data_IF_425561926304
#
_entry.id   IF_425561926304
#
_cell.length_a   1.000
_cell.length_b   1.000
_cell.length_c   1.000
_cell.angle_alpha   90.00
_cell.angle_beta   90.00
_cell.angle_gamma   90.00
#
_symmetry.space_group_name_H-M   'P 1'
#
loop_
_entity.id
_entity.type
_entity.pdbx_description
1 polymer ?
#
# COMPACT_ATOMS: atom_id res chain seq x y z
N UNK A 1 12.35 -62.78 -14.36
CA UNK A 1 11.76 -62.63 -13.04
C UNK A 1 11.66 -61.77 -12.44
N UNK A 2 10.97 -60.84 -12.85
CA UNK A 2 10.28 -59.76 -11.98
C UNK A 2 8.99 -58.89 -13.02
N UNK A 3 8.25 -58.89 -13.10
CA UNK A 3 6.96 -58.54 -14.10
C UNK A 3 5.28 -58.97 -13.43
N UNK A 4 5.61 -59.84 -12.19
CA UNK A 4 4.03 -59.67 -11.29
C UNK A 4 3.52 -58.97 -10.12
N UNK A 5 4.55 -58.40 -9.53
CA UNK A 5 4.33 -57.57 -8.63
C UNK A 5 4.30 -56.21 -8.75
N UNK A 6 4.61 -55.73 -10.08
CA UNK A 6 3.97 -54.18 -10.61
C UNK A 6 2.35 -53.70 -10.59
N UNK A 7 2.27 -55.29 -11.64
CA UNK A 7 0.58 -54.83 -11.53
C UNK A 7 -0.42 -54.78 -10.88
N UNK A 8 0.10 -55.48 -9.54
CA UNK A 8 -0.54 -55.69 -8.22
C UNK A 8 -0.45 -53.99 -7.11
N UNK A 9 0.42 -53.78 -7.16
CA UNK A 9 0.52 -52.56 -6.83
C UNK A 9 0.05 -51.34 -7.39
N UNK A 10 -0.02 -51.24 -8.77
CA UNK A 10 -0.10 -50.09 -9.58
C UNK A 10 -1.99 -50.58 -9.04
N UNK A 11 -2.71 -51.65 -9.19
CA UNK A 11 -4.31 -51.83 -9.03
C UNK A 11 -4.44 -51.36 -7.32
N UNK A 12 -3.67 -51.74 -6.30
CA UNK A 12 -3.73 -51.29 -5.06
C UNK A 12 -4.26 -49.57 -4.99
N UNK A 13 -3.37 -48.85 -5.61
CA UNK A 13 -2.22 -48.09 -6.01
C UNK A 13 -3.88 -46.92 -5.81
N UNK A 14 -4.62 -47.56 -7.04
CA UNK A 14 -5.47 -46.78 -8.31
C UNK A 14 -7.16 -47.11 -7.00
N UNK A 15 -7.06 -48.49 -6.59
CA UNK A 15 -8.39 -48.36 -5.05
C UNK A 15 -8.23 -47.65 -4.14
N UNK A 16 -7.17 -47.47 -3.71
CA UNK A 16 -6.75 -46.39 -2.49
C UNK A 16 -7.48 -44.79 -2.93
N UNK A 17 -6.98 -44.46 -4.47
CA UNK A 17 -7.03 -42.94 -4.39
C UNK A 17 -8.95 -43.15 -5.05
N UNK A 18 -9.42 -44.21 -5.43
CA UNK A 18 -10.68 -43.75 -5.83
C UNK A 18 -11.37 -43.75 -4.54
N UNK A 19 -10.98 -44.93 -3.42
CA UNK A 19 -11.75 -45.02 -2.21
C UNK A 19 -11.53 -43.40 -1.40
N UNK A 20 -10.45 -42.70 -1.77
CA UNK A 20 -10.37 -41.01 -0.53
C UNK A 20 -11.19 -40.14 -1.69
N UNK A 21 -11.47 -40.42 -2.88
CA UNK A 21 -12.18 -39.09 -3.89
C UNK A 21 -13.68 -39.44 -3.71
N UNK A 22 -13.94 -40.82 -3.37
CA UNK A 22 -15.44 -41.30 -3.00
C UNK A 22 -15.85 -40.72 -1.74
N UNK A 23 -14.80 -40.81 -0.85
CA UNK A 23 -15.07 -40.31 0.53
C UNK A 23 -15.12 -39.60 0.82
N UNK A 24 -13.91 -38.06 -0.17
CA UNK A 24 -14.46 -36.90 0.40
C UNK A 24 -15.67 -36.59 -0.67
N UNK A 25 -16.05 -36.82 -1.23
CA UNK A 25 -17.21 -36.86 -2.31
C UNK A 25 -18.53 -36.74 -1.22
N UNK A 26 -18.99 -38.36 -0.64
CA UNK A 26 -19.94 -38.65 0.40
C UNK A 26 -19.88 -37.92 1.02
N UNK A 27 -18.86 -37.08 1.91
CA UNK A 27 -18.51 -36.21 3.04
C UNK A 27 -19.30 -34.75 2.67
N UNK A 28 -18.59 -34.32 1.61
CA UNK A 28 -19.49 -32.93 0.80
C UNK A 28 -20.98 -32.77 0.55
N UNK A 29 -21.41 -34.02 -0.23
CA UNK A 29 -22.69 -34.20 -0.19
C UNK A 29 -23.52 -34.44 1.06
N UNK A 30 -23.52 -34.98 1.94
CA UNK A 30 -23.64 -35.47 3.04
C UNK A 30 -23.45 -33.91 4.23
N UNK A 31 -22.70 -32.91 3.70
CA UNK A 31 -22.71 -31.62 5.24
C UNK A 31 -23.02 -30.46 4.07
N UNK A 32 -23.11 -30.56 2.94
CA UNK A 32 -24.37 -28.92 1.96
C UNK A 32 -25.21 -29.70 1.76
N UNK A 33 -26.22 -29.01 2.02
CA UNK A 33 -27.98 -29.62 1.23
C UNK A 33 -28.30 -28.57 0.32
N UNK A 34 -27.22 -29.48 -1.13
CA UNK A 34 -27.83 -28.92 -2.53
C UNK A 34 -28.68 -29.25 -2.68
N UNK A 35 -29.94 -28.43 -2.67
CA UNK A 35 -31.30 -28.98 -3.05
C UNK A 35 -31.19 -28.50 -4.89
N UNK A 36 -31.12 -29.17 -5.88
CA UNK A 36 -31.22 -28.98 -7.34
C UNK A 36 -33.22 -29.20 -7.43
N UNK A 37 -33.60 -27.89 -7.34
CA UNK A 37 -35.47 -28.42 -7.54
C UNK A 37 -35.79 -27.41 -8.48
N UNK A 38 -36.42 -28.90 -9.32
CA UNK A 38 -36.90 -28.81 -10.98
C UNK A 38 -37.83 -27.71 -11.08
N UNK A 39 -38.24 -26.91 -11.98
CA UNK A 39 -39.22 -26.00 -12.77
C UNK A 39 -40.47 -26.79 -12.92
N UNK A 40 -41.63 -26.34 -12.52
CA UNK A 40 -42.89 -26.14 -13.39
C UNK A 40 -43.72 -25.58 -12.87
N UNK A 41 -44.52 -24.11 -13.13
CA UNK A 41 -45.67 -23.19 -13.26
C UNK A 41 -46.32 -22.72 -12.03
N UNK A 42 -46.71 -21.70 -12.08
CA UNK A 42 -47.68 -20.53 -11.79
C UNK A 42 -48.85 -21.40 -10.86
N UNK A 43 -48.53 -20.21 -9.99
CA UNK A 43 -50.06 -19.63 -9.20
C UNK A 43 -49.44 -17.89 -8.82
N UNK A 44 -50.56 -17.25 -8.40
CA UNK A 44 -50.60 -16.01 -8.96
C UNK A 44 -50.25 -15.08 -7.45
N UNK A 45 -50.20 -13.99 -7.11
CA UNK A 45 -50.12 -12.89 -5.69
C UNK A 45 -48.98 -12.47 -5.18
N UNK A 46 -48.16 -11.38 -4.75
CA UNK A 46 -48.36 -9.79 -5.42
C UNK A 46 -47.36 -9.20 -5.55
N UNK A 47 -47.28 -7.92 -6.45
CA UNK A 47 -46.03 -7.25 -6.18
C UNK A 47 -45.56 -6.47 -5.01
N UNK A 48 -44.18 -6.40 -4.59
CA UNK A 48 -43.54 -5.51 -4.35
C UNK A 48 -43.04 -4.62 -5.06
N UNK A 49 -43.26 -2.95 -4.62
CA UNK A 49 -43.03 -2.01 -5.21
C UNK A 49 -41.58 -1.53 -5.71
N UNK A 50 -41.17 -1.09 -6.84
CA UNK A 50 -40.13 -0.74 -8.06
C UNK A 50 -39.61 0.46 -6.62
N UNK A 51 -38.68 0.05 -6.46
CA UNK A 51 -37.81 1.18 -6.33
C UNK A 51 -36.25 1.44 -7.21
N UNK A 52 -36.36 2.75 -7.36
CA UNK A 52 -35.80 3.08 -8.69
C UNK A 52 -33.89 2.39 -8.96
N UNK A 53 -33.67 2.11 -9.88
CA UNK A 53 -32.59 1.81 -10.31
C UNK A 53 -31.60 2.96 -10.55
N UNK A 54 -31.07 2.86 -9.52
CA UNK A 54 -29.82 3.89 -9.32
C UNK A 54 -28.43 3.15 -10.06
N UNK A 55 -28.50 2.79 -11.73
CA UNK A 55 -27.62 2.50 -12.10
C UNK A 55 -26.48 3.25 -12.01
N UNK A 56 -25.33 3.59 -11.54
CA UNK A 56 -23.96 3.77 -10.87
C UNK A 56 -23.38 3.62 -12.72
N UNK A 57 -23.39 4.60 -13.35
CA UNK A 57 -22.45 4.14 -14.58
C UNK A 57 -21.08 4.16 -14.09
N UNK A 58 -20.59 3.24 -13.54
CA UNK A 58 -18.95 3.16 -12.45
C UNK A 58 -18.45 2.63 -13.56
N UNK A 59 -16.99 3.87 -13.71
CA UNK A 59 -16.19 3.58 -15.19
C UNK A 59 -15.24 2.46 -14.35
N UNK A 60 -15.65 1.43 -14.96
CA UNK A 60 -14.43 -0.05 -14.98
C UNK A 60 -12.88 -0.10 -15.69
N UNK A 61 -12.18 -0.80 -15.74
CA UNK A 61 -11.20 -0.76 -16.59
C UNK A 61 -11.37 -0.75 -17.64
N UNK A 62 -12.82 -1.92 -18.41
CA UNK A 62 -12.65 -2.08 -19.80
C UNK A 62 -13.35 -0.64 -20.50
N UNK A 63 -13.89 0.60 -19.43
CA UNK A 63 -13.69 1.89 -19.88
C UNK A 63 -12.62 2.62 -21.00
N UNK A 64 -11.31 1.98 -20.25
CA UNK A 64 -9.87 2.36 -20.68
C UNK A 64 -9.72 2.09 -22.28
N UNK A 65 -9.79 3.21 -23.18
CA UNK A 65 -9.71 2.45 -24.49
C UNK A 65 -7.63 2.83 -25.03
N UNK A 66 -7.67 1.92 -26.00
CA UNK A 66 -6.02 2.38 -26.45
C UNK A 66 -5.40 1.91 -25.48
N UNK A 67 -5.33 0.59 -24.58
CA UNK A 67 -4.66 -0.44 -23.75
C UNK A 67 -3.10 -0.98 -24.64
N UNK A 68 -2.19 -0.29 -24.73
CA UNK A 68 -1.37 -0.91 -25.31
C UNK A 68 -0.64 -2.28 -25.36
N UNK A 69 -0.15 -3.18 -26.11
CA UNK A 69 0.33 -4.85 -25.91
C UNK A 69 1.65 -4.55 -26.15
N UNK A 70 2.18 -5.65 -25.26
CA UNK A 70 3.53 -5.58 -25.02
C UNK A 70 4.29 -5.85 -23.54
N UNK A 71 5.35 -5.55 -23.35
CA UNK A 71 5.98 -5.94 -21.95
C UNK A 71 6.75 -5.03 -21.48
N UNK A 72 5.82 -4.11 -20.54
CA UNK A 72 6.13 -2.53 -19.86
C UNK A 72 7.44 -2.93 -18.86
N UNK A 73 8.12 -2.76 -18.45
CA UNK A 73 8.68 -2.20 -17.24
C UNK A 73 8.64 -1.27 -16.44
N UNK A 74 8.11 -1.17 -14.75
CA UNK A 74 8.16 -0.27 -14.46
C UNK A 74 9.22 -0.61 -13.11
N UNK A 75 8.96 0.63 -11.95
CA UNK A 75 9.84 0.52 -11.08
C UNK A 75 9.56 2.01 -10.01
N UNK A 76 10.28 1.84 -8.62
CA UNK A 76 9.95 2.58 -7.89
C UNK A 76 9.49 2.44 -6.74
N UNK A 77 8.74 3.66 -6.00
CA UNK A 77 8.68 3.55 -4.75
C UNK A 77 7.93 1.70 -3.76
N UNK A 78 8.87 1.75 -2.51
CA UNK A 78 8.40 0.36 -2.02
C UNK A 78 7.05 0.54 -1.68
N UNK A 79 6.37 1.84 -0.78
CA UNK A 79 5.16 2.25 -0.40
C UNK A 79 4.14 1.58 -1.22
N UNK A 80 4.11 1.51 -2.95
CA UNK A 80 3.53 1.05 -3.55
C UNK A 80 3.52 -0.63 -3.97
N UNK A 81 3.60 -1.36 -2.74
CA UNK A 81 3.92 -2.74 -2.95
C UNK A 81 2.31 -3.47 -2.79
N UNK A 82 1.45 -3.07 -1.70
CA UNK A 82 -0.09 -3.18 -1.59
C UNK A 82 -0.60 -3.15 -2.84
N UNK A 83 -0.94 -2.14 -3.23
CA UNK A 83 -1.28 -1.38 -5.12
C UNK A 83 -0.92 -2.51 -6.16
N UNK A 84 0.80 -2.97 -5.70
CA UNK A 84 1.05 -3.50 -7.50
C UNK A 84 0.63 -5.03 -7.05
N UNK A 85 0.71 -5.42 -5.70
CA UNK A 85 0.39 -6.99 -5.53
C UNK A 85 -1.45 -6.82 -5.82
N UNK A 86 -2.16 -6.19 -5.55
CA UNK A 86 -3.46 -6.27 -5.33
C UNK A 86 -4.33 -5.96 -6.86
N UNK A 87 -3.57 -4.88 -7.04
CA UNK A 87 -4.30 -3.77 -8.27
C UNK A 87 -3.81 -4.30 -10.15
N UNK A 88 -2.23 -4.42 -9.82
CA UNK A 88 -1.59 -4.59 -11.23
C UNK A 88 -2.05 -6.09 -11.43
N UNK A 89 -2.26 -7.23 -10.37
CA UNK A 89 -2.99 -8.39 -10.82
C UNK A 89 -4.84 -8.46 -11.93
N UNK A 90 -5.48 -7.61 -10.75
CA UNK A 90 -6.62 -7.14 -11.66
C UNK A 90 -6.36 -6.89 -13.70
N UNK A 91 -5.35 -5.59 -13.19
CA UNK A 91 -5.26 -5.03 -14.45
C UNK A 91 -4.98 -6.16 -15.79
N UNK A 92 -3.63 -6.82 -14.96
CA UNK A 92 -3.15 -8.03 -16.23
C UNK A 92 -4.36 -8.70 -16.55
N UNK A 93 -5.12 -9.16 -15.88
CA UNK A 93 -6.48 -10.07 -15.89
C UNK A 93 -7.45 -9.38 -16.79
N UNK A 94 -7.27 -7.81 -16.95
CA UNK A 94 -8.32 -7.46 -17.58
C UNK A 94 -7.91 -7.41 -19.00
N UNK A 95 -6.39 -6.96 -19.20
CA UNK A 95 -6.03 -6.68 -20.35
C UNK A 95 -4.50 -7.34 -20.52
N UNK A 96 -4.94 -9.21 -20.63
CA UNK A 96 -3.47 -10.01 -20.83
C UNK A 96 -2.48 -9.56 -21.77
N UNK A 97 -3.18 -8.07 -22.55
CA UNK A 97 -2.04 -8.15 -24.10
C UNK A 97 -0.77 -7.13 -23.00
N UNK A 98 -1.40 -6.49 -21.94
CA UNK A 98 -0.76 -5.27 -21.32
C UNK A 98 0.22 -5.74 -20.03
N UNK A 99 1.29 -6.58 -20.29
CA UNK A 99 2.31 -7.25 -19.21
C UNK A 99 2.77 -6.25 -18.91
N UNK A 100 2.58 -6.02 -17.12
CA UNK A 100 3.32 -5.41 -16.93
C UNK A 100 4.64 -6.76 -15.94
N UNK A 101 6.13 -5.95 -15.79
CA UNK A 101 7.30 -6.16 -15.16
C UNK A 101 7.56 -5.06 -13.75
N UNK A 102 7.69 -5.55 -12.49
CA UNK A 102 8.44 -4.65 -11.70
C UNK A 102 9.83 -5.15 -11.72
N UNK A 103 10.61 -4.23 -12.18
CA UNK A 103 12.26 -3.97 -12.43
C UNK A 103 13.12 -3.39 -11.01
N UNK A 104 13.94 -4.27 -10.44
CA UNK A 104 14.83 -3.96 -9.55
C UNK A 104 15.86 -3.20 -9.88
N UNK A 105 16.14 -1.85 -9.54
CA UNK A 105 17.04 -1.21 -9.73
C UNK A 105 18.69 -2.65 -9.61
N UNK A 106 19.52 -2.42 -10.34
CA UNK A 106 20.86 -3.10 -9.92
C UNK A 106 21.82 -2.77 -9.53
N UNK A 107 21.73 -1.79 -8.90
CA UNK A 107 22.79 -0.97 -8.12
C UNK A 107 21.59 0.04 -6.73
N UNK A 108 22.41 -0.47 -5.84
CA UNK A 108 21.17 0.25 -4.56
C UNK A 108 19.87 -0.39 -4.43
N UNK A 109 19.07 0.15 -3.82
CA UNK A 109 17.93 -0.10 -2.81
C UNK A 109 16.65 0.34 -3.73
N UNK A 110 15.53 -0.06 -3.93
CA UNK A 110 14.26 0.37 -4.51
C UNK A 110 13.83 1.58 -4.08
N UNK A 111 13.29 2.52 -4.75
CA UNK A 111 12.69 3.66 -4.08
C UNK A 111 11.99 4.62 -5.03
N UNK A 112 11.80 6.17 -4.63
CA UNK A 112 11.32 6.91 -5.63
C UNK A 112 12.16 7.30 -6.37
N UNK A 113 13.05 7.86 -6.19
CA UNK A 113 14.34 8.85 -6.63
C UNK A 113 14.82 7.53 -7.35
N UNK A 114 15.47 6.35 -6.98
CA UNK A 114 15.48 5.40 -7.62
C UNK A 114 14.80 4.91 -9.07
N UNK A 115 13.78 4.97 -8.70
CA UNK A 115 12.75 4.83 -10.11
C UNK A 115 12.91 6.05 -11.01
N UNK A 116 12.73 7.17 -10.56
CA UNK A 116 12.84 8.15 -11.20
C UNK A 116 14.35 8.09 -12.45
N UNK A 117 15.22 7.71 -11.58
CA UNK A 117 16.51 7.43 -12.35
C UNK A 117 16.72 6.46 -13.46
N UNK A 118 16.05 5.49 -13.31
CA UNK A 118 16.01 4.28 -14.00
C UNK A 118 15.36 5.23 -15.32
N UNK A 119 14.17 5.57 -15.10
CA UNK A 119 13.26 6.32 -16.05
C UNK A 119 13.65 6.83 -16.43
N UNK A 120 14.56 8.14 -16.10
CA UNK A 120 15.80 9.45 -16.97
C UNK A 120 16.38 8.30 -18.10
N UNK A 121 16.97 7.37 -16.92
CA UNK A 121 18.07 6.25 -17.68
C UNK A 121 17.27 5.46 -18.57
N UNK A 122 16.40 5.48 -19.10
CA UNK A 122 15.66 4.19 -20.37
C UNK A 122 15.18 2.74 -19.84
N UNK A 123 15.43 2.45 -18.32
CA UNK A 123 15.47 1.16 -18.02
C UNK A 123 13.90 1.31 -17.57
N UNK A 124 12.97 2.15 -17.99
CA UNK A 124 11.54 1.80 -17.26
C UNK A 124 10.62 2.49 -18.26
N UNK A 125 9.57 2.07 -18.42
CA UNK A 125 8.60 2.46 -19.03
C UNK A 125 8.26 3.84 -18.54
N UNK A 126 7.67 3.36 -17.31
CA UNK A 126 7.08 4.67 -15.81
C UNK A 126 7.29 4.37 -14.50
N UNK A 127 7.29 5.06 -13.88
CA UNK A 127 7.71 4.65 -12.50
C UNK A 127 6.51 5.05 -11.46
N UNK A 128 6.56 4.68 -10.06
CA UNK A 128 5.54 4.51 -9.08
C UNK A 128 6.49 5.34 -8.22
N UNK A 129 5.95 6.40 -7.77
CA UNK A 129 6.44 7.95 -6.80
C UNK A 129 5.60 7.81 -5.72
N UNK A 130 6.01 8.04 -4.53
CA UNK A 130 5.97 8.59 -2.97
C UNK A 130 5.93 9.48 -2.79
N UNK A 131 6.63 10.59 -3.51
CA UNK A 131 7.02 12.10 -3.37
C UNK A 131 7.05 12.78 -5.29
N UNK A 132 6.80 14.02 -4.77
CA UNK A 132 7.08 14.49 -6.21
C UNK A 132 8.51 14.52 -6.93
N UNK A 133 8.30 14.66 -8.24
CA UNK A 133 9.48 14.45 -8.79
C UNK A 133 10.17 16.15 -8.28
N UNK A 134 11.59 16.04 -8.46
CA UNK A 134 12.51 17.12 -8.01
C UNK A 134 13.00 18.00 -9.24
N UNK A 135 13.13 19.81 -8.82
CA UNK A 135 13.64 20.03 -9.89
C UNK A 135 14.83 19.52 -10.91
N UNK A 136 15.77 19.25 -10.55
CA UNK A 136 17.07 18.64 -11.18
C UNK A 136 16.75 17.24 -11.86
N UNK A 137 15.90 16.73 -11.19
CA UNK A 137 15.15 15.44 -12.45
C UNK A 137 14.62 15.94 -13.55
N UNK A 138 13.15 16.90 -13.37
CA UNK A 138 12.96 17.58 -14.56
C UNK A 138 14.19 18.00 -15.55
N UNK A 139 14.86 18.73 -14.83
CA UNK A 139 16.07 19.27 -15.71
C UNK A 139 16.96 18.60 -16.28
N UNK A 140 17.15 16.99 -15.44
CA UNK A 140 17.80 16.12 -16.60
C UNK A 140 16.98 15.27 -17.00
N UNK A 141 15.56 15.49 -17.00
CA UNK A 141 14.87 14.91 -18.56
C UNK A 141 14.93 16.10 -19.52
N UNK A 142 14.66 17.28 -19.58
CA UNK A 142 15.25 18.49 -20.57
C UNK A 142 16.37 17.86 -21.26
N UNK A 143 17.66 17.74 -20.91
CA UNK A 143 18.77 17.71 -20.85
C UNK A 143 18.52 16.32 -21.88
N UNK A 144 18.02 15.18 -21.94
CA UNK A 144 17.80 13.91 -22.35
C UNK A 144 16.73 13.99 -23.66
N UNK A 145 15.88 15.30 -24.15
CA UNK A 145 14.92 15.56 -24.93
C UNK A 145 13.66 14.78 -24.44
N UNK A 146 13.15 14.88 -23.28
CA UNK A 146 11.92 14.61 -23.21
C UNK A 146 11.52 15.15 -21.50
N UNK A 147 9.99 15.00 -21.76
CA UNK A 147 9.89 15.72 -20.03
C UNK A 147 9.74 14.63 -19.16
N UNK A 148 9.26 14.59 -17.65
CA UNK A 148 8.56 14.31 -16.71
C UNK A 148 7.17 14.42 -16.46
N UNK A 149 6.20 13.77 -16.32
CA UNK A 149 4.92 14.22 -15.75
C UNK A 149 4.26 13.43 -14.82
N UNK A 150 3.70 13.92 -13.50
CA UNK A 150 3.51 13.19 -12.94
C UNK A 150 1.90 12.79 -12.39
N UNK A 151 1.46 12.38 -12.37
CA UNK A 151 0.23 11.66 -12.72
C UNK A 151 -0.60 11.28 -11.24
N UNK A 152 -1.02 12.04 -10.08
CA UNK A 152 -1.40 11.66 -8.79
C UNK A 152 -2.57 10.55 -9.16
N UNK A 153 -2.40 9.29 -8.00
CA UNK A 153 -3.91 7.92 -8.78
C UNK A 153 -4.05 7.79 -6.97
N UNK A 154 -3.27 8.34 -5.79
CA UNK A 154 -4.27 7.81 -4.24
C UNK A 154 -3.29 9.19 -3.25
N UNK A 155 -4.09 8.81 -2.45
CA UNK A 155 -3.58 9.53 -1.40
C UNK A 155 -2.78 8.72 -0.55
N UNK A 156 -1.69 9.12 0.48
CA UNK A 156 -1.28 8.13 1.21
C UNK A 156 -0.61 9.59 2.58
N UNK A 157 -1.25 8.75 3.95
CA UNK A 157 -1.24 9.70 5.42
C UNK A 157 0.57 8.47 5.74
N UNK A 158 1.06 9.79 6.10
CA UNK A 158 2.69 9.28 7.10
C UNK A 158 1.94 8.98 8.60
N UNK A 159 1.79 7.87 8.82
CA UNK A 159 1.82 7.69 9.98
C UNK A 159 2.87 7.99 11.30
N UNK A 160 2.58 8.33 11.97
CA UNK A 160 4.00 8.06 13.27
C UNK A 160 3.53 6.81 14.55
N UNK A 161 4.46 6.35 14.93
CA UNK A 161 4.36 5.16 15.71
C UNK A 161 5.40 5.01 16.88
N UNK A 162 4.54 4.98 17.74
CA UNK A 162 5.58 4.39 19.27
C UNK A 162 4.83 3.68 19.95
N UNK A 163 5.74 2.17 20.89
CA UNK A 163 5.52 1.71 21.42
C UNK A 163 3.80 1.64 22.53
N UNK A 164 3.31 0.54 22.20
CA UNK A 164 1.84 0.58 22.62
C UNK A 164 1.86 1.19 24.22
N UNK A 165 2.36 0.93 24.92
CA UNK A 165 2.75 1.41 26.52
C UNK A 165 3.40 2.62 27.04
N UNK A 166 3.97 3.36 26.27
CA UNK A 166 4.37 4.99 25.79
C UNK A 166 2.78 5.58 26.03
N UNK A 167 2.84 6.35 27.13
CA UNK A 167 1.64 6.93 27.49
C UNK A 167 1.90 8.59 27.19
N UNK A 168 1.44 9.07 25.47
CA UNK A 168 1.25 10.51 25.35
C UNK A 168 -0.14 10.65 24.32
N UNK A 169 -0.89 11.78 24.29
CA UNK A 169 -1.52 11.89 23.70
C UNK A 169 -1.96 12.05 22.27
N UNK A 170 -0.75 12.46 21.66
CA UNK A 170 0.06 12.79 20.64
C UNK A 170 1.47 14.46 20.03
N UNK A 171 1.17 14.11 19.05
CA UNK A 171 2.77 14.73 18.52
C UNK A 171 2.77 15.89 17.77
N UNK A 172 2.56 17.00 17.64
CA UNK A 172 2.94 18.40 16.87
C UNK A 172 3.93 17.89 15.95
N UNK A 173 3.53 18.30 14.37
CA UNK A 173 4.95 18.46 13.11
C UNK A 173 5.92 19.29 13.67
N UNK A 174 5.74 20.07 14.98
CA UNK A 174 7.29 20.91 15.41
C UNK A 174 7.90 19.77 16.24
N UNK A 175 7.17 19.02 17.33
CA UNK A 175 8.03 17.90 18.30
C UNK A 175 8.78 16.99 17.37
N UNK A 176 7.87 16.39 16.38
CA UNK A 176 8.49 15.51 15.55
C UNK A 176 9.76 15.86 14.72
N UNK A 177 9.81 16.98 14.32
CA UNK A 177 10.67 17.87 14.01
C UNK A 177 11.96 17.62 14.69
N UNK A 178 11.69 18.27 15.76
CA UNK A 178 12.38 18.42 17.09
C UNK A 178 13.08 17.07 17.98
N UNK A 179 12.31 15.86 17.70
CA UNK A 179 12.56 14.77 18.03
C UNK A 179 13.79 14.17 17.14
N UNK A 180 13.49 14.26 15.85
CA UNK A 180 14.27 13.34 14.66
C UNK A 180 15.38 14.77 14.81
N UNK A 181 15.94 15.96 15.03
CA UNK A 181 16.79 17.06 15.02
C UNK A 181 17.32 16.82 16.45
N UNK A 182 17.14 16.16 17.29
CA UNK A 182 17.71 16.16 18.42
C UNK A 182 17.42 17.08 19.36
N UNK A 183 16.81 18.39 19.37
CA UNK A 183 16.44 19.42 20.00
C UNK A 183 15.42 18.79 20.87
N UNK A 184 14.45 17.93 20.99
CA UNK A 184 13.88 17.07 22.27
C UNK A 184 14.26 15.80 22.09
N UNK A 185 15.00 15.40 23.34
CA UNK A 185 15.54 14.00 23.74
C UNK A 185 15.02 13.27 24.54
N UNK A 186 13.87 13.58 25.76
CA UNK A 186 12.93 12.70 26.34
C UNK A 186 12.05 13.45 26.25
N UNK A 187 11.18 11.94 26.45
CA UNK A 187 9.51 12.06 26.38
C UNK A 187 8.67 13.04 27.75
N UNK A 188 9.62 12.81 28.56
CA UNK A 188 8.75 14.03 29.65
C UNK A 188 8.76 15.56 29.09
N UNK A 189 9.79 16.27 27.73
CA UNK A 189 9.09 16.85 27.29
C UNK A 189 8.19 17.22 26.30
N UNK A 190 7.38 16.07 25.82
CA UNK A 190 6.16 16.11 25.34
C UNK A 190 5.11 15.67 25.83
N UNK A 191 4.93 15.77 27.34
CA UNK A 191 4.07 15.06 28.09
C UNK A 191 4.12 14.12 28.32
N UNK A 192 5.08 13.03 28.09
CA UNK A 192 5.20 11.70 28.82
C UNK A 192 5.99 11.57 29.84
N UNK A 193 6.88 10.21 30.13
CA UNK A 193 7.15 9.38 31.29
C UNK A 193 8.94 10.22 30.97
N UNK A 194 9.69 10.28 31.89
CA UNK A 194 11.21 10.41 31.78
C UNK A 194 11.79 9.18 31.56
N UNK A 195 11.67 9.44 30.06
CA UNK A 195 12.43 8.21 29.15
C UNK A 195 13.10 9.21 27.82
N UNK A 196 14.48 8.87 27.89
CA UNK A 196 15.11 9.08 26.64
C UNK A 196 14.84 8.74 25.39
N UNK A 197 14.22 9.57 24.22
CA UNK A 197 13.49 9.10 23.48
C UNK A 197 14.41 8.58 22.42
N UNK A 198 14.24 7.54 21.76
CA UNK A 198 15.09 6.47 20.69
C UNK A 198 14.32 6.40 19.23
N UNK A 199 14.66 7.58 18.35
CA UNK A 199 14.16 7.83 17.14
C UNK A 199 14.58 6.52 16.10
N UNK A 200 14.23 6.10 15.03
CA UNK A 200 14.51 5.13 14.28
C UNK A 200 13.78 5.82 13.06
N UNK A 201 14.75 5.48 11.81
CA UNK A 201 14.59 5.83 10.32
C UNK A 201 15.36 5.12 9.67
N UNK A 202 14.84 5.09 8.19
CA UNK A 202 15.30 4.85 7.21
C UNK A 202 16.34 5.39 6.31
N UNK A 203 17.57 4.80 5.92
CA UNK A 203 18.98 5.92 5.22
C UNK A 203 17.82 6.99 4.19
N UNK A 204 18.29 8.21 3.95
CA UNK A 204 17.51 9.16 3.22
C UNK A 204 17.55 8.22 1.54
N UNK A 205 18.74 7.85 0.96
CA UNK A 205 19.43 7.42 -0.02
C UNK A 205 18.35 5.56 -0.77
N UNK A 206 17.77 5.70 0.51
CA UNK A 206 16.50 4.02 0.74
C UNK A 206 15.72 3.94 0.69
N UNK A 207 14.78 5.19 0.29
CA UNK A 207 13.17 5.09 -0.13
C UNK A 207 12.52 6.69 0.14
N UNK A 208 11.25 6.86 -0.83
CA UNK A 208 10.60 7.99 -1.00
C UNK A 208 9.84 8.38 0.22
N UNK A 209 9.80 7.60 1.26
CA UNK A 209 8.94 8.17 2.50
C UNK A 209 9.79 8.68 3.71
N UNK A 210 11.43 8.27 3.39
CA UNK A 210 12.35 8.75 4.11
C UNK A 210 12.91 10.34 3.39
N UNK A 211 12.87 10.38 2.10
CA UNK A 211 12.53 11.63 0.99
C UNK A 211 11.59 12.48 1.37
N UNK A 212 10.69 12.72 1.28
CA UNK A 212 9.25 12.76 1.89
C UNK A 212 9.10 13.49 3.61
N UNK A 213 9.85 12.73 4.38
CA UNK A 213 9.46 12.76 5.70
C UNK A 213 11.13 14.40 5.77
N UNK A 214 11.89 13.87 5.57
CA UNK A 214 13.23 14.84 5.31
C UNK A 214 12.75 16.31 4.66
N UNK A 215 12.07 16.20 3.93
CA UNK A 215 12.26 17.21 3.24
C UNK A 215 10.76 17.76 3.44
N UNK A 216 10.01 17.73 3.78
CA UNK A 216 8.45 18.15 4.50
C UNK A 216 8.30 18.38 5.89
N UNK A 217 8.71 17.23 7.02
CA UNK A 217 8.82 17.66 8.23
C UNK A 217 9.85 18.17 8.85
N UNK A 218 11.25 17.83 8.29
CA UNK A 218 12.53 18.36 8.87
C UNK A 218 13.06 19.74 8.27
N UNK A 219 12.45 19.65 6.86
CA UNK A 219 12.48 20.70 6.30
C UNK A 219 14.33 20.99 5.95
N UNK A 220 14.31 19.67 5.44
CA UNK A 220 15.96 19.50 5.49
C UNK A 220 17.36 19.56 6.07
N UNK A 221 16.73 19.58 7.05
CA UNK A 221 17.90 19.27 8.68
C UNK A 221 18.27 17.69 8.98
N UNK A 222 19.17 17.60 8.67
CA UNK A 222 20.42 16.26 8.95
C UNK A 222 19.55 15.87 10.08
N UNK A 223 19.53 14.12 10.35
CA UNK A 223 18.85 13.20 11.33
C UNK A 223 19.99 13.54 12.57
N UNK A 224 19.20 13.90 13.44
CA UNK A 224 20.42 13.91 14.47
C UNK A 224 21.32 12.41 14.89
N UNK A 225 22.39 12.72 15.88
CA UNK A 225 23.08 11.30 15.89
C UNK A 225 22.63 10.38 17.07
N UNK A 226 21.52 10.63 17.82
CA UNK A 226 20.53 9.26 18.44
C UNK A 226 19.48 8.27 17.31
N UNK A 227 19.37 8.79 15.98
CA UNK A 227 18.53 8.40 15.21
C UNK A 227 19.09 7.05 14.62
N UNK A 228 18.77 5.87 14.81
CA UNK A 228 19.21 4.94 14.32
C UNK A 228 18.64 4.08 12.92
N UNK A 229 19.44 4.07 12.44
CA UNK A 229 18.84 3.60 10.99
C UNK A 229 18.67 2.50 10.83
N UNK A 230 17.34 1.61 10.55
CA UNK A 230 16.59 0.29 10.30
C UNK A 230 17.06 -0.10 8.62
N UNK A 231 17.13 -1.14 8.59
CA UNK A 231 16.96 -2.04 6.92
C UNK A 231 16.03 -1.71 6.16
N UNK A 232 14.92 -1.57 6.95
CA UNK A 232 13.46 -1.63 5.96
C UNK A 232 12.44 -0.99 7.27
N UNK A 233 11.17 -0.93 6.86
CA UNK A 233 9.78 -0.72 7.63
C UNK A 233 9.58 -1.35 8.45
N UNK A 234 9.81 -2.74 7.88
CA UNK A 234 9.33 -4.04 9.00
C UNK A 234 10.27 -4.19 10.30
N UNK A 235 11.57 -3.74 10.02
CA UNK A 235 12.93 -3.81 11.10
C UNK A 235 12.57 -2.52 11.79
N UNK A 236 11.88 -1.08 11.28
CA UNK A 236 11.73 -0.46 11.78
C UNK A 236 10.36 -0.51 12.52
N UNK A 237 9.57 -1.03 12.78
CA UNK A 237 8.20 -1.16 12.84
C UNK A 237 8.49 -1.94 14.79
N UNK A 238 9.71 -3.48 14.02
CA UNK A 238 9.81 -4.12 15.47
C UNK A 238 10.62 -3.50 15.98
N UNK A 239 11.36 -2.81 15.88
CA UNK A 239 12.19 -2.25 17.00
C UNK A 239 11.69 -1.28 17.74
N UNK A 240 10.40 -0.81 17.00
CA UNK A 240 9.51 0.00 18.51
C UNK A 240 8.36 -0.72 19.01
N UNK A 241 8.29 -1.83 18.49
CA UNK A 241 7.70 -2.99 19.28
C UNK A 241 8.24 -3.47 20.20
N UNK A 242 9.65 -2.93 20.47
CA UNK A 242 10.28 -3.93 21.47
C UNK A 242 11.13 -2.94 22.45
N UNK A 243 11.00 -1.86 22.48
CA UNK A 243 11.55 -0.69 22.88
C UNK A 243 10.39 0.32 23.05
N UNK A 244 9.96 0.71 24.37
CA UNK A 244 9.13 1.75 25.02
C UNK A 244 9.42 3.34 24.43
N UNK A 245 11.05 3.20 24.59
CA UNK A 245 11.90 4.72 23.96
C UNK A 245 11.26 4.50 22.67
N UNK A 246 10.81 4.20 21.37
CA UNK A 246 10.57 4.03 20.38
C UNK A 246 9.93 4.43 19.52
N UNK A 247 10.44 5.64 18.25
CA UNK A 247 9.81 6.39 17.86
C UNK A 247 10.30 6.03 16.51
N UNK A 248 8.75 5.52 15.41
CA UNK A 248 9.27 5.64 13.67
C UNK A 248 8.19 6.26 13.22
N UNK A 249 7.95 6.31 11.96
CA UNK A 249 7.28 6.67 10.49
C UNK A 249 7.13 5.96 9.49
N UNK A 250 6.53 5.92 9.20
CA UNK A 250 6.09 5.16 7.57
C UNK A 250 4.90 5.34 7.27
N UNK A 251 4.56 4.50 5.76
CA UNK A 251 3.47 4.65 5.16
C UNK A 251 2.11 4.30 6.35
N UNK A 252 0.76 4.99 6.48
CA UNK A 252 -0.19 4.36 7.62
C UNK A 252 -0.71 3.16 6.92
N UNK A 253 -1.11 2.85 6.08
CA UNK A 253 -1.16 1.42 5.60
C UNK A 253 -0.16 -0.01 6.35
N UNK A 254 1.08 0.87 6.78
CA UNK A 254 1.88 -0.38 7.28
C UNK A 254 1.96 -0.50 8.52
N UNK A 255 1.54 0.64 8.85
CA UNK A 255 1.08 1.28 10.72
C UNK A 255 0.20 0.75 11.25
N UNK A 256 -1.01 1.45 10.52
CA UNK A 256 -2.25 1.58 11.30
C UNK A 256 -2.90 0.54 11.77
N UNK A 257 -3.14 -0.63 10.84
CA UNK A 257 -3.40 -2.18 11.22
C UNK A 257 -2.54 -3.19 11.80
N UNK A 258 -1.41 -2.40 12.40
CA UNK A 258 -0.50 -3.40 13.42
C UNK A 258 -0.60 -3.34 15.17
N UNK A 259 -0.66 -4.59 15.73
CA UNK A 259 -1.43 -5.02 16.68
C UNK A 259 0.01 -4.72 17.72
N UNK A 260 1.27 -4.72 16.87
CA UNK A 260 2.46 -4.70 18.29
C UNK A 260 2.71 -3.23 18.70
N UNK A 261 2.15 -2.45 17.46
CA UNK A 261 2.59 -1.19 18.08
C UNK A 261 1.52 -0.35 18.04
N UNK A 262 1.91 1.70 18.18
CA UNK A 262 0.10 2.29 18.75
C UNK A 262 0.87 3.24 17.71
N UNK A 263 -0.08 3.40 16.50
CA UNK A 263 -0.31 5.03 15.90
C UNK A 263 -0.87 5.70 16.60
N UNK A 264 0.48 7.01 16.43
CA UNK A 264 -0.07 7.89 17.36
C UNK A 264 -0.95 9.05 16.35
N UNK A 265 -1.98 9.60 16.90
CA UNK A 265 -2.38 11.49 16.51
C UNK A 265 -1.40 12.63 16.28
N UNK A 266 -1.49 13.11 15.29
CA UNK A 266 -0.74 13.95 14.93
C UNK A 266 -1.51 15.12 14.86
N UNK A 267 -0.65 16.31 15.32
CA UNK A 267 -1.39 17.75 15.40
C UNK A 267 -0.39 19.20 15.04
N UNK A 268 -1.08 20.11 13.96
CA UNK A 268 -0.34 21.34 13.30
C UNK A 268 -0.21 22.17 14.86
N UNK A 269 -0.95 22.24 15.76
CA UNK A 269 -0.89 22.71 17.48
C UNK A 269 -1.16 21.71 18.59
N UNK A 270 -0.60 21.87 20.07
CA UNK A 270 -0.86 20.48 20.54
C UNK A 270 -2.49 20.52 21.29
N UNK A 271 -3.03 21.62 20.79
CA UNK A 271 -4.84 21.59 21.08
C UNK A 271 -5.40 20.83 20.10
N UNK A 272 -4.59 20.72 18.96
CA UNK A 272 -5.81 19.34 17.83
C UNK A 272 -4.74 18.58 17.32
N UNK A 273 -5.12 17.20 17.82
CA UNK A 273 -4.64 15.94 17.51
C UNK A 273 -5.57 15.26 16.44
N UNK A 274 -5.01 15.07 15.36
CA UNK A 274 -6.42 14.10 14.57
C UNK A 274 -5.72 12.50 14.45
N UNK A 275 -5.89 11.79 14.42
CA UNK A 275 -5.64 10.08 14.66
C UNK A 275 -5.55 9.77 13.30
N UNK A 276 -4.61 8.97 13.12
CA UNK A 276 -4.62 8.65 11.58
C UNK A 276 -5.20 7.00 11.32
N UNK A 277 -6.10 6.78 12.41
CA UNK A 277 -7.02 5.67 12.92
C UNK A 277 -8.27 6.05 12.94
N UNK A 278 -9.49 5.53 12.82
CA UNK A 278 -10.94 5.33 13.28
C UNK A 278 -10.81 5.10 14.42
N UNK A 279 -11.45 6.41 15.34
CA UNK A 279 -11.64 6.31 16.75
C UNK A 279 -12.39 5.64 17.31
N UNK A 280 -12.36 4.79 18.46
CA UNK A 280 -11.30 4.72 19.59
C UNK A 280 -10.37 3.75 18.96
N UNK A 281 -8.95 3.64 19.50
CA UNK A 281 -7.72 3.14 19.00
C UNK A 281 -8.38 2.20 19.61
N UNK A 282 -8.05 0.83 18.97
CA UNK A 282 -8.47 -0.52 19.60
C UNK A 282 -7.08 -1.03 19.90
N UNK A 283 -7.48 -1.59 21.54
CA UNK A 283 -6.58 -1.69 22.48
C UNK A 283 -5.79 -3.51 21.93
N UNK A 284 -4.69 -3.43 22.21
CA UNK A 284 -3.68 -4.61 21.47
C UNK A 284 -4.25 -5.88 22.27
N UNK A 285 -5.06 -6.18 23.24
CA UNK A 285 -5.72 -6.77 23.87
C UNK A 285 -6.97 -7.25 22.70
N UNK A 286 -7.43 -7.04 22.14
CA UNK A 286 -8.16 -7.03 20.87
C UNK A 286 -7.55 -7.40 19.77
N UNK A 287 -6.69 -7.38 19.30
CA UNK A 287 -6.05 -8.21 17.90
C UNK A 287 -5.75 -8.89 18.62
N UNK A 288 -5.54 -9.69 17.29
CA UNK A 288 -5.73 -9.68 15.44
C UNK A 288 -7.40 -9.96 15.60
N UNK A 289 -8.45 -10.22 16.08
CA UNK A 289 -9.70 -9.97 16.06
C UNK A 289 -10.25 -8.78 15.09
N UNK A 290 -10.34 -7.82 16.31
CA UNK A 290 -10.37 -6.34 15.60
C UNK A 290 -8.88 -5.79 15.37
N UNK A 291 -8.90 -4.55 14.05
CA UNK A 291 -7.69 -3.93 13.70
C UNK A 291 -8.03 -2.58 13.27
N UNK A 292 -7.34 -1.94 13.92
CA UNK A 292 -7.28 -0.11 13.77
C UNK A 292 -7.35 -0.22 12.44
N UNK A 293 -8.52 0.77 11.93
CA UNK A 293 -9.01 1.01 10.61
C UNK A 293 -8.51 2.51 10.29
N UNK A 294 -7.27 2.55 9.03
CA UNK A 294 -7.56 3.89 8.56
C UNK A 294 -8.55 5.03 9.32
N UNK A 295 -7.94 6.08 9.34
CA UNK A 295 -9.16 7.19 9.23
C UNK A 295 -8.58 7.92 7.62
N UNK A 296 -9.29 7.62 6.38
CA UNK A 296 -9.21 7.52 5.66
C UNK A 296 -10.13 9.24 4.89
N UNK A 297 -10.76 9.78 5.58
CA UNK A 297 -11.50 11.21 5.79
C UNK A 297 -10.79 12.08 6.09
N UNK A 298 -9.65 11.89 7.12
CA UNK A 298 -9.03 12.93 7.66
C UNK A 298 -7.62 12.64 7.09
N UNK A 299 -7.12 11.91 5.31
CA UNK A 299 -5.86 11.95 5.35
C UNK A 299 -6.35 12.66 3.62
N UNK A 300 -7.78 12.36 3.34
CA UNK A 300 -8.58 13.12 2.05
C UNK A 300 -8.97 14.29 2.44
N UNK A 301 -9.32 15.00 3.75
CA UNK A 301 -9.63 16.20 3.41
C UNK A 301 -8.46 16.99 3.94
N UNK A 302 -7.03 16.61 4.14
CA UNK A 302 -5.96 17.13 4.71
C UNK A 302 -6.02 17.75 5.89
N UNK A 303 -6.95 17.16 6.89
CA UNK A 303 -7.30 17.37 8.62
C UNK A 303 -6.08 16.35 9.56
N UNK A 304 -5.70 15.65 8.89
CA UNK A 304 -4.30 14.50 9.90
C UNK A 304 -3.08 15.52 8.74
N UNK A 305 -2.19 16.21 9.16
CA UNK A 305 -0.76 16.80 8.66
C UNK A 305 -0.07 16.62 7.80
N UNK A 306 -0.11 15.09 7.99
CA UNK A 306 1.10 14.21 7.76
C UNK A 306 0.39 13.13 6.29
N UNK A 307 -0.08 13.95 4.86
CA UNK A 307 -0.41 13.84 3.80
C UNK A 307 0.22 13.75 2.28
N UNK A 308 0.62 12.83 1.55
CA UNK A 308 1.14 13.07 0.29
C UNK A 308 0.92 12.12 -0.96
N UNK A 309 0.69 12.41 -2.16
CA UNK A 309 0.28 12.06 -3.02
C UNK A 309 1.18 11.04 -3.23
N UNK A 310 0.38 9.60 -4.30
CA UNK A 310 1.23 8.96 -4.45
C UNK A 310 0.92 8.76 -6.25
N UNK A 311 2.19 9.13 -6.86
CA UNK A 311 2.43 9.28 -8.48
C UNK A 311 2.86 8.27 -9.26
N UNK A 312 2.37 7.77 -10.41
CA UNK A 312 2.27 7.76 -11.55
C UNK A 312 3.63 8.43 -12.37
N UNK A 313 5.08 8.39 -12.57
CA UNK A 313 5.89 9.45 -13.45
C UNK A 313 6.14 8.98 -15.23
N UNK A 314 5.45 9.72 -16.01
CA UNK A 314 5.54 9.12 -17.32
C UNK A 314 6.35 9.61 -17.56
N UNK A 315 6.92 9.03 -19.22
CA UNK A 315 8.20 9.74 -20.07
C UNK A 315 7.20 10.47 -20.87
N UNK A 316 7.49 11.94 -21.27
CA UNK A 316 6.63 12.45 -22.23
C UNK A 316 7.34 12.39 -23.60
N UNK A 317 7.84 11.36 -24.63
CA UNK A 317 8.27 10.97 -25.54
C UNK A 317 7.80 11.03 -26.69
N UNK A 318 6.32 10.46 -26.40
CA UNK A 318 5.86 9.97 -28.43
C UNK A 318 5.79 8.00 -28.26
N UNK A 319 6.33 8.08 -27.30
CA UNK A 319 6.47 6.70 -27.33
C UNK A 319 5.91 5.74 -26.80
N UNK A 320 5.57 4.54 -27.31
CA UNK A 320 4.87 3.13 -26.70
C UNK A 320 4.76 3.11 -24.75
N UNK A 321 6.07 3.50 -24.21
CA UNK A 321 6.39 3.65 -23.22
C UNK A 321 5.55 4.74 -22.41
N UNK A 322 5.70 6.06 -23.43
CA UNK A 322 4.81 6.98 -22.55
C UNK A 322 2.98 6.54 -22.36
N UNK A 323 2.59 5.64 -23.44
CA UNK A 323 1.36 4.88 -23.94
C UNK A 323 0.80 4.06 -22.59
N UNK A 324 2.22 3.77 -22.42
CA UNK A 324 2.04 2.37 -21.03
C UNK A 324 1.73 3.16 -19.61
N UNK A 325 2.61 4.45 -19.61
CA UNK A 325 2.29 5.24 -18.28
C UNK A 325 1.07 5.66 -18.33
N UNK A 326 0.84 6.35 -19.38
CA UNK A 326 -0.91 6.85 -19.42
C UNK A 326 -1.95 6.08 -19.13
N UNK A 327 -2.06 4.82 -19.85
CA UNK A 327 -3.25 3.85 -19.57
C UNK A 327 -3.04 2.84 -18.50
N UNK A 328 -1.64 2.99 -17.38
CA UNK A 328 -1.41 2.61 -16.04
C UNK A 328 -2.12 3.64 -15.19
N UNK A 329 -1.59 5.00 -15.11
CA UNK A 329 -1.97 6.08 -14.61
C UNK A 329 -4.14 5.87 -14.85
N UNK A 330 -4.26 6.11 -16.31
CA UNK A 330 -6.34 6.19 -15.96
C UNK A 330 -6.66 4.86 -15.21
N UNK A 331 -6.21 3.39 -15.53
CA UNK A 331 -6.51 2.52 -14.86
C UNK A 331 -6.68 2.57 -13.47
N UNK A 332 -5.77 3.10 -13.09
CA UNK A 332 -5.69 3.47 -11.12
C UNK A 332 -6.64 4.80 -10.95
N UNK A 333 -6.77 5.23 -12.30
CA UNK A 333 -8.05 6.77 -12.26
C UNK A 333 -9.41 5.91 -12.58
N UNK A 334 -9.60 4.85 -12.74
CA UNK A 334 -10.93 4.79 -13.00
C UNK A 334 -12.07 3.99 -11.42
N UNK A 335 -13.39 4.28 -11.42
CA UNK A 335 -13.58 3.73 -10.19
C UNK A 335 -13.47 2.57 -9.77
N UNK A 336 -13.25 1.75 -10.56
CA UNK A 336 -12.70 0.14 -10.15
C UNK A 336 -11.56 0.24 -9.45
N UNK A 337 -10.61 1.03 -9.95
CA UNK A 337 -8.91 0.93 -9.52
C UNK A 337 -8.97 1.97 -8.76
N UNK A 338 -9.94 2.77 -8.10
CA UNK A 338 -9.77 3.65 -7.20
C UNK A 338 -10.79 3.02 -5.78
N UNK A 339 -11.51 1.75 -5.99
CA UNK A 339 -12.15 0.71 -4.81
C UNK A 339 -10.98 -0.35 -4.23
N UNK A 340 -10.47 -0.15 -5.58
CA UNK A 340 -9.18 -1.43 -5.55
C UNK A 340 -8.20 -1.02 -4.69
N UNK A 341 -7.36 0.17 -5.06
CA UNK A 341 -6.62 1.42 -4.04
C UNK A 341 -6.86 1.26 -2.65
N UNK A 342 -8.06 1.65 -2.30
CA UNK A 342 -8.84 1.82 -0.85
C UNK A 342 -8.90 0.74 -0.28
N UNK A 343 -8.83 -0.69 -0.56
CA UNK A 343 -8.41 -1.68 -0.55
C UNK A 343 -7.98 -1.98 0.12
N UNK A 344 -6.62 -1.27 -0.61
CA UNK A 344 -4.68 -1.66 -0.10
C UNK A 344 -4.67 -0.92 0.91
N UNK A 345 -5.54 0.17 1.45
CA UNK A 345 -5.17 1.12 2.73
C UNK A 345 -4.86 2.41 2.10
N UNK A 346 -4.70 2.76 0.33
CA UNK A 346 -4.86 4.15 0.57
C UNK A 346 -5.92 4.77 0.24
N UNK A 347 -5.83 6.21 -0.18
CA UNK A 347 -6.88 7.11 -0.52
C UNK A 347 -7.10 7.55 -1.59
N UNK A 348 -8.37 6.91 -1.70
CA UNK A 348 -9.02 7.52 -2.83
C UNK A 348 -8.83 9.21 -3.52
N UNK A 349 -8.62 9.33 -4.65
CA UNK A 349 -8.77 10.67 -5.22
C UNK A 349 -10.01 11.14 -6.08
N UNK A 350 -10.39 10.52 -6.10
CA UNK A 350 -11.66 10.20 -6.98
C UNK A 350 -12.85 9.69 -6.17
#
# INVERSE_FOLDING_TARGET
MSQKNETAVLVLALTITLGLIGGVYWWFTRNYDITLGSISNNQSQPQPKSQPNLQSNQETFASVKEVPSGLFTYGGSTTWAPIRKDVDSEIIKAFPQFQLRYTNPTTGNPGSGTGIKMLLNNQLAFSQSSRSVKDQEYQQAEQRNFKLEEIPVAIDGIAITVHPDLNIPGLTLAQIKDIYTGKITNWQQVGGENLAIKPYSRRLSEGGTVEFFNENILGSEKFADNVEFTLDTTDGLRKVAQNKAGIYYASAPEVVGQCAIKPLPIGVTANKFVAPYQEPLIQPSNCPQQRNQLNAQAFKSGEYPITRRLFVIVKRNGQIDEQAGVVYAKLLLTEQGQELISQTGFVRIK
#
